data_IF_622647686863
#
_entry.id   IF_622647686863
#
_cell.length_a   1.000
_cell.length_b   1.000
_cell.length_c   1.000
_cell.angle_alpha   90.00
_cell.angle_beta   90.00
_cell.angle_gamma   90.00
#
_symmetry.space_group_name_H-M   'P 1'
#
loop_
_entity.id
_entity.type
_entity.pdbx_description
1 polymer ?
#
# COMPACT_ATOMS: atom_id res chain seq x y z
N UNK A 1 12.65 12.57 20.57
CA UNK A 1 11.54 12.32 19.63
C UNK A 1 11.53 10.53 19.55
N UNK A 2 9.76 10.50 19.01
CA UNK A 2 9.72 9.13 19.16
C UNK A 2 10.25 8.42 17.91
N UNK A 3 11.24 7.34 18.15
CA UNK A 3 10.82 6.14 17.03
C UNK A 3 9.88 6.18 15.63
N UNK A 4 10.13 5.79 14.54
CA UNK A 4 9.33 6.11 13.55
C UNK A 4 9.68 4.11 13.19
N UNK A 5 7.93 4.15 13.16
CA UNK A 5 7.67 2.62 12.13
C UNK A 5 6.94 2.81 11.05
N UNK A 6 7.43 2.88 9.93
CA UNK A 6 6.91 3.22 8.65
C UNK A 6 6.24 2.05 7.75
N UNK A 7 5.38 2.03 7.72
CA UNK A 7 4.16 1.34 7.06
C UNK A 7 3.96 1.87 5.49
N UNK A 8 4.40 0.64 3.96
CA UNK A 8 4.55 1.08 3.35
C UNK A 8 4.00 0.27 1.86
N UNK A 9 3.18 0.86 1.19
CA UNK A 9 2.62 0.54 0.30
C UNK A 9 2.71 0.98 -1.36
N UNK A 10 2.22 0.50 -2.80
CA UNK A 10 2.49 1.41 -3.40
C UNK A 10 1.73 3.18 -3.46
N UNK A 11 0.52 3.37 -3.27
CA UNK A 11 0.21 4.69 -3.54
C UNK A 11 -0.36 5.34 -2.18
N UNK A 12 -0.33 5.03 -1.28
CA UNK A 12 -0.41 5.25 0.24
C UNK A 12 -1.77 5.65 0.75
N UNK A 13 -2.71 4.59 -0.06
CA UNK A 13 -4.10 4.89 -0.16
C UNK A 13 -4.98 4.01 0.35
N UNK A 14 -4.72 2.72 0.64
CA UNK A 14 -5.42 1.24 0.73
C UNK A 14 -5.02 0.93 1.76
N UNK A 15 -4.04 0.06 1.50
CA UNK A 15 -3.30 -0.83 2.93
C UNK A 15 -2.71 -0.40 3.93
N UNK A 16 -1.86 0.34 3.83
CA UNK A 16 -0.88 1.13 4.58
C UNK A 16 -1.27 1.94 5.66
N UNK A 17 -2.36 3.31 5.07
CA UNK A 17 -2.93 3.91 5.47
C UNK A 17 -3.67 2.80 6.94
N UNK A 18 -4.72 2.38 6.82
CA UNK A 18 -4.91 0.83 7.71
C UNK A 18 -4.34 0.31 8.33
N UNK A 19 -3.29 -0.26 7.96
CA UNK A 19 -2.13 -0.37 8.77
C UNK A 19 -1.48 0.34 10.04
N UNK A 20 -1.44 1.79 9.32
CA UNK A 20 -0.63 3.07 10.38
C UNK A 20 -2.02 2.91 11.47
N UNK A 21 -3.19 2.64 11.39
CA UNK A 21 -4.44 3.69 11.97
C UNK A 21 -4.13 2.00 12.99
N UNK A 22 -4.45 1.02 12.65
CA UNK A 22 -4.00 -0.34 13.90
C UNK A 22 -2.61 -0.14 14.37
N UNK A 23 -1.57 -0.06 14.06
CA UNK A 23 -0.63 0.13 14.57
C UNK A 23 -0.52 1.30 15.44
N UNK A 24 -0.82 2.71 15.33
CA UNK A 24 -0.90 4.09 16.54
C UNK A 24 -2.07 3.56 17.58
N UNK A 25 -2.93 2.69 17.11
CA UNK A 25 -4.22 2.04 18.54
C UNK A 25 -3.50 1.36 19.03
N UNK A 26 -2.61 -0.02 18.88
CA UNK A 26 -1.82 -0.84 19.84
C UNK A 26 -0.34 -0.32 19.98
N UNK A 27 -0.03 0.21 19.52
CA UNK A 27 1.28 0.95 20.46
C UNK A 27 0.31 2.06 21.75
N UNK A 28 -0.91 2.62 21.31
CA UNK A 28 -1.19 3.14 22.42
C UNK A 28 -1.69 2.26 23.61
N UNK A 29 -2.45 0.54 23.24
CA UNK A 29 -2.94 -0.10 24.24
C UNK A 29 -1.69 -0.53 25.16
N UNK A 30 0.14 -0.54 24.31
CA UNK A 30 1.07 -1.39 25.11
C UNK A 30 1.71 0.03 25.89
N UNK A 31 1.31 0.94 26.21
CA UNK A 31 1.70 2.23 26.27
C UNK A 31 3.16 2.80 25.70
N UNK A 32 3.43 2.37 24.65
CA UNK A 32 4.50 2.99 23.45
C UNK A 32 4.52 3.97 22.79
N UNK A 33 3.25 4.77 22.99
CA UNK A 33 3.39 6.16 22.18
C UNK A 33 4.34 7.17 22.44
N UNK A 34 5.22 7.23 23.85
CA UNK A 34 5.85 8.05 24.18
C UNK A 34 7.25 7.90 23.24
N UNK A 35 7.82 6.19 22.85
CA UNK A 35 8.53 5.80 22.80
C UNK A 35 8.76 5.70 20.99
N UNK A 36 7.63 5.17 20.84
CA UNK A 36 6.99 5.25 19.56
C UNK A 36 6.28 5.39 18.54
N UNK A 37 5.99 6.10 17.11
CA UNK A 37 5.30 6.36 16.26
C UNK A 37 5.32 5.59 14.51
N UNK A 38 3.82 5.40 14.78
CA UNK A 38 3.69 4.50 13.45
C UNK A 38 3.17 5.54 12.54
N UNK A 39 3.92 5.56 11.12
CA UNK A 39 3.29 6.35 10.38
C UNK A 39 2.80 5.49 8.77
N UNK A 40 2.35 6.08 7.91
CA UNK A 40 2.59 5.37 6.38
C UNK A 40 2.97 6.00 5.45
N UNK A 41 3.42 5.24 4.60
CA UNK A 41 3.66 6.06 2.95
C UNK A 41 3.60 5.22 1.54
N UNK A 42 4.03 5.68 0.42
CA UNK A 42 3.78 4.65 -0.83
C UNK A 42 5.29 4.94 -1.39
N UNK A 43 5.25 3.88 -2.35
CA UNK A 43 6.76 4.06 -2.76
C UNK A 43 6.77 4.49 -4.15
N UNK A 44 5.43 5.27 -4.47
CA UNK A 44 5.29 5.58 -5.95
C UNK A 44 4.30 6.90 -5.76
N UNK A 45 4.15 7.11 -5.01
CA UNK A 45 2.85 8.60 -4.71
C UNK A 45 2.95 9.68 -5.72
N UNK A 46 4.43 9.95 -6.02
CA UNK A 46 4.47 11.21 -7.05
C UNK A 46 4.67 10.91 -8.14
N UNK A 47 4.74 9.21 -8.91
CA UNK A 47 5.00 9.04 -10.05
C UNK A 47 2.96 8.81 -10.48
N UNK A 48 2.28 8.50 -9.67
CA UNK A 48 1.22 8.40 -9.61
C UNK A 48 0.21 9.56 -9.58
N UNK A 49 0.44 10.32 -9.00
CA UNK A 49 0.11 11.80 -8.88
C UNK A 49 0.53 12.33 -9.94
N UNK A 50 1.90 12.27 -10.81
CA UNK A 50 2.18 13.23 -11.96
C UNK A 50 1.65 12.44 -12.97
N UNK A 51 1.17 10.90 -13.55
CA UNK A 51 1.00 10.23 -14.13
C UNK A 51 2.51 9.62 -14.62
N UNK A 52 3.22 9.32 -14.28
CA UNK A 52 4.45 8.92 -14.61
C UNK A 52 4.60 7.81 -14.31
N UNK A 53 3.40 6.96 -14.31
CA UNK A 53 3.42 5.20 -14.19
C UNK A 53 3.87 4.42 -15.23
N UNK A 54 5.42 3.68 -15.45
CA UNK A 54 5.53 2.89 -16.36
C UNK A 54 4.70 2.59 -16.99
N UNK A 55 4.65 2.02 -18.47
CA UNK A 55 3.70 1.54 -19.26
C UNK A 55 3.07 -0.18 -18.66
N UNK A 56 4.32 -0.95 -18.03
CA UNK A 56 3.56 -2.31 -17.76
C UNK A 56 3.53 -2.36 -16.37
N UNK A 57 3.24 -0.93 -15.47
CA UNK A 57 2.40 -0.80 -14.73
C UNK A 57 1.09 -0.68 -14.55
N UNK A 58 0.93 0.88 -15.77
CA UNK A 58 -0.95 1.08 -16.67
C UNK A 58 -1.36 0.07 -16.90
N UNK A 59 -0.55 -1.22 -17.44
CA UNK A 59 -1.02 -2.13 -18.41
C UNK A 59 -1.81 -3.24 -17.45
N UNK A 60 -0.81 -3.49 -16.35
CA UNK A 60 -1.71 -4.16 -15.42
C UNK A 60 -3.24 -3.63 -14.61
N UNK A 61 -3.22 -2.48 -14.28
CA UNK A 61 -4.34 -2.17 -13.80
C UNK A 61 -5.88 -2.05 -14.61
N UNK A 62 -5.09 -1.45 -16.56
CA UNK A 62 -6.39 -1.60 -16.79
C UNK A 62 -6.40 -2.94 -17.69
N UNK A 63 -5.47 -3.95 -17.32
CA UNK A 63 -6.03 -5.16 -17.48
C UNK A 63 -6.96 -6.17 -16.25
N UNK A 64 -7.30 -5.32 -14.95
CA UNK A 64 -8.03 -5.45 -14.34
C UNK A 64 -9.16 -4.84 -14.52
N UNK A 65 -9.19 -3.52 -15.56
CA UNK A 65 -10.26 -3.21 -16.01
C UNK A 65 -10.81 -3.83 -16.89
N UNK A 66 -10.36 -4.42 -17.56
CA UNK A 66 -10.60 -5.48 -18.68
C UNK A 66 -11.29 -6.60 -18.33
N UNK A 67 -10.55 -7.06 -16.95
CA UNK A 67 -11.28 -8.24 -16.44
C UNK A 67 -12.89 -8.21 -15.84
N UNK A 68 -12.74 -6.57 -15.30
CA UNK A 68 -14.24 -5.87 -15.09
C UNK A 68 -15.06 -5.84 -15.90
N UNK A 69 -14.99 -5.62 -17.46
CA UNK A 69 -15.59 -5.29 -18.16
C UNK A 69 -15.70 -3.38 -18.21
N UNK A 70 -14.61 -3.00 -17.76
CA UNK A 70 -14.79 -1.63 -17.51
C UNK A 70 -15.02 -0.85 -18.71
N UNK A 71 -14.52 -1.12 -19.66
CA UNK A 71 -14.18 -0.64 -21.33
C UNK A 71 -14.94 -1.37 -22.28
N UNK A 72 -15.46 -0.40 -23.52
CA UNK A 72 -16.19 -0.83 -24.74
C UNK A 72 -15.48 -1.88 -25.95
N UNK A 73 -16.07 -2.66 -26.51
CA UNK A 73 -14.74 -3.18 -27.40
C UNK A 73 -14.10 -2.22 -27.96
N UNK A 74 -14.82 -1.07 -28.51
CA UNK A 74 -13.66 -0.33 -29.80
C UNK A 74 -12.65 0.12 -28.18
N UNK A 75 -12.39 0.44 -27.37
CA UNK A 75 -12.18 1.13 -26.29
C UNK A 75 -10.59 -0.22 -26.44
N UNK A 76 -11.27 -1.63 -26.03
CA UNK A 76 -10.38 -2.41 -26.07
C UNK A 76 -9.48 -2.41 -26.80
N UNK A 77 -9.91 -2.56 -28.35
CA UNK A 77 -9.28 -2.63 -29.69
C UNK A 77 -7.69 -1.11 -29.41
N UNK A 78 -8.17 -0.69 -29.37
CA UNK A 78 -7.65 0.73 -28.76
C UNK A 78 -6.46 0.79 -28.15
N UNK A 79 -7.26 -0.13 -27.19
CA UNK A 79 -6.05 -0.02 -25.65
C UNK A 79 -4.43 -1.50 -26.16
N UNK A 80 -5.21 -2.37 -26.82
CA UNK A 80 -4.78 -3.67 -27.57
C UNK A 80 -3.44 -2.83 -28.69
N UNK A 81 -3.91 -2.00 -29.24
CA UNK A 81 -3.03 -1.38 -30.14
C UNK A 81 -1.97 -0.23 -29.34
N UNK A 82 -2.63 0.16 -28.49
CA UNK A 82 -1.67 1.35 -27.98
C UNK A 82 -0.44 0.44 -26.92
N UNK A 83 -0.82 -0.64 -26.54
CA UNK A 83 0.31 -1.96 -25.67
C UNK A 83 1.36 -2.05 -26.75
N UNK A 84 0.75 -2.70 -28.14
CA UNK A 84 1.55 -3.04 -29.48
C UNK A 84 2.52 -1.42 -29.65
N UNK A 85 1.64 -0.62 -29.63
CA UNK A 85 2.61 0.63 -30.07
C UNK A 85 3.36 1.72 -29.35
N UNK A 86 3.56 1.58 -27.81
CA UNK A 86 3.94 1.82 -27.05
C UNK A 86 3.45 3.26 -26.82
N UNK A 87 2.09 3.40 -27.12
CA UNK A 87 1.42 4.97 -27.12
C UNK A 87 0.81 5.05 -25.71
N UNK A 88 1.96 5.34 -24.47
CA UNK A 88 1.56 6.11 -23.45
C UNK A 88 0.54 6.78 -22.62
N UNK A 89 0.72 7.79 -23.91
CA UNK A 89 -0.24 8.78 -23.38
C UNK A 89 -1.25 8.21 -23.46
N UNK A 90 -1.81 6.89 -24.35
CA UNK A 90 -3.19 7.06 -24.05
C UNK A 90 -3.51 5.71 -23.29
N UNK A 91 -2.72 5.05 -23.07
CA UNK A 91 -2.76 3.59 -21.87
C UNK A 91 -2.40 4.80 -20.95
N UNK A 92 -2.14 6.06 -20.39
CA UNK A 92 -2.36 6.93 -19.23
C UNK A 92 -4.15 7.08 -19.46
N UNK A 93 -4.56 7.47 -20.44
CA UNK A 93 -6.31 7.75 -20.22
C UNK A 93 -6.79 6.63 -19.67
N UNK A 94 -6.90 5.78 -19.66
CA UNK A 94 -7.26 4.43 -19.87
C UNK A 94 -7.04 3.83 -18.11
N UNK A 95 -5.52 3.94 -17.68
CA UNK A 95 -5.01 3.54 -16.25
C UNK A 95 -5.57 4.61 -15.50
N UNK A 96 -5.83 6.20 -15.79
CA UNK A 96 -5.96 7.06 -14.94
C UNK A 96 -7.81 6.53 -14.58
N UNK A 97 -8.72 6.63 -15.69
CA UNK A 97 -10.29 5.72 -15.66
C UNK A 97 -10.63 4.52 -14.70
N UNK A 98 -9.37 3.24 -14.82
CA UNK A 98 -9.66 2.45 -13.79
C UNK A 98 -8.84 2.62 -12.44
N UNK A 99 -7.94 3.17 -12.56
CA UNK A 99 -7.32 3.81 -11.24
C UNK A 99 -7.97 4.90 -9.86
N UNK A 100 -8.85 5.92 -10.79
CA UNK A 100 -9.85 6.81 -10.09
C UNK A 100 -11.22 5.67 -9.68
N UNK A 101 -11.78 4.61 -10.19
CA UNK A 101 -12.45 3.75 -10.28
C UNK A 101 -12.26 2.89 -8.75
N UNK A 102 -11.10 2.14 -9.06
CA UNK A 102 -10.65 1.45 -7.70
C UNK A 102 -10.49 1.94 -6.83
N UNK A 103 -9.76 3.00 -6.72
CA UNK A 103 -9.22 3.85 -5.73
C UNK A 103 -10.76 4.41 -4.80
N UNK A 104 -11.58 4.73 -5.37
CA UNK A 104 -13.09 5.52 -5.04
C UNK A 104 -13.80 3.74 -4.34
N UNK A 105 -13.84 2.63 -4.97
CA UNK A 105 -14.42 1.43 -4.31
C UNK A 105 -13.48 0.74 -2.87
N UNK A 106 -12.08 1.54 -3.33
CA UNK A 106 -11.40 0.66 -1.68
C UNK A 106 -11.48 1.49 -1.08
N UNK A 107 -11.74 2.90 -1.44
CA UNK A 107 -11.98 3.98 -0.06
C UNK A 107 -13.21 3.49 0.45
N UNK A 108 -14.63 3.36 0.31
CA UNK A 108 -15.83 2.27 0.50
C UNK A 108 -15.54 1.45 0.94
N UNK A 109 -15.07 0.48 0.64
CA UNK A 109 -14.39 -0.97 1.37
C UNK A 109 -13.49 -0.40 2.38
N UNK A 110 -12.42 0.49 3.15
CA UNK A 110 -12.37 0.55 3.79
C UNK A 110 -12.79 1.28 4.87
N UNK A 111 -13.74 2.12 4.66
CA UNK A 111 -14.69 2.66 5.33
C UNK A 111 -15.63 1.82 6.18
N UNK A 112 -16.11 0.84 5.10
CA UNK A 112 -16.83 -0.17 5.49
C UNK A 112 -15.91 -1.25 6.75
N UNK A 113 -14.81 -1.88 6.17
CA UNK A 113 -13.93 -2.25 6.99
C UNK A 113 -13.36 -2.04 8.43
N UNK A 114 -13.04 -0.52 8.48
CA UNK A 114 -12.68 -0.33 9.61
C UNK A 114 -14.23 -0.06 10.72
N UNK A 115 -15.22 -0.18 10.31
CA UNK A 115 -16.48 -0.40 11.09
C UNK A 115 -16.71 -1.44 11.68
N UNK A 116 -16.15 -2.39 10.60
CA UNK A 116 -16.68 -3.63 10.42
C UNK A 116 -15.84 -4.09 11.91
N UNK A 117 -14.58 -3.77 11.94
CA UNK A 117 -13.35 -4.43 12.21
C UNK A 117 -13.51 -4.16 13.64
N UNK A 118 -14.42 -2.67 13.85
CA UNK A 118 -13.98 -1.91 15.23
C UNK A 118 -12.97 -1.33 15.29
N UNK A 119 -12.15 -0.62 14.43
CA UNK A 119 -10.84 -0.28 14.34
C UNK A 119 -11.02 1.19 14.68
N UNK A 120 -10.53 1.75 15.55
CA UNK A 120 -10.39 2.98 16.33
C UNK A 120 -9.59 4.30 15.16
N UNK A 121 -10.15 5.42 15.53
CA UNK A 121 -9.35 6.10 15.10
C UNK A 121 -9.83 7.03 13.18
N UNK A 122 -8.91 7.60 12.86
CA UNK A 122 -9.30 7.85 11.41
C UNK A 122 -8.56 7.65 9.74
N UNK A 123 -8.29 7.47 9.53
CA UNK A 123 -7.57 7.40 8.42
C UNK A 123 -7.63 8.45 7.83
N UNK A 124 -6.04 8.48 7.51
CA UNK A 124 -5.38 10.10 7.32
C UNK A 124 -5.62 9.90 5.79
N UNK A 125 -6.09 11.28 4.97
CA UNK A 125 -6.49 11.81 3.67
C UNK A 125 -5.55 11.84 3.00
N UNK A 126 -3.97 11.95 3.20
CA UNK A 126 -3.28 12.69 2.18
C UNK A 126 -2.13 11.02 2.11
N UNK A 127 -1.93 10.92 0.82
CA UNK A 127 -0.68 10.54 0.71
C UNK A 127 0.20 11.09 1.07
N UNK A 128 1.30 9.92 0.70
CA UNK A 128 3.02 10.11 1.11
C UNK A 128 3.81 9.59 0.53
N UNK A 129 4.89 9.99 0.18
CA UNK A 129 6.29 9.74 -0.41
C UNK A 129 6.92 9.16 0.37
N UNK A 130 7.27 7.54 0.24
CA UNK A 130 8.04 7.40 1.04
C UNK A 130 9.92 8.14 0.97
N UNK A 131 10.42 8.23 2.10
CA UNK A 131 11.48 9.13 1.88
C UNK A 131 12.18 8.56 3.21
N UNK A 132 13.58 8.76 2.94
CA UNK A 132 14.66 8.54 3.87
C UNK A 132 14.29 9.20 5.24
N UNK A 133 15.02 8.23 6.44
CA UNK A 133 14.02 9.08 7.67
C UNK A 133 15.81 8.45 8.89
N UNK A 134 16.08 8.91 9.29
CA UNK A 134 17.18 9.10 10.21
C UNK A 134 16.65 8.92 11.90
N UNK A 135 15.37 8.73 11.93
CA UNK A 135 14.37 8.27 13.12
C UNK A 135 13.63 6.92 12.57
N UNK A 136 13.62 6.65 11.30
CA UNK A 136 13.13 5.39 11.26
C UNK A 136 14.19 4.33 11.89
N UNK A 137 13.13 3.32 12.68
CA UNK A 137 13.97 1.32 13.56
C UNK A 137 13.47 0.99 12.27
N UNK A 138 12.23 0.94 11.57
CA UNK A 138 11.25 -0.29 10.80
C UNK A 138 10.80 0.14 9.37
N UNK A 139 11.41 0.18 8.37
CA UNK A 139 10.13 0.28 7.33
C UNK A 139 9.53 -0.98 6.99
N UNK A 140 8.38 -1.17 6.98
CA UNK A 140 7.82 -2.37 6.70
C UNK A 140 6.38 -2.29 5.81
N UNK A 141 6.94 -3.11 4.82
CA UNK A 141 6.53 -2.92 2.85
C UNK A 141 5.03 -4.02 3.25
N UNK A 142 3.93 -3.39 2.54
CA UNK A 142 2.66 -4.93 2.36
C UNK A 142 2.81 -5.76 1.51
N UNK A 143 4.41 -5.40 0.65
CA UNK A 143 4.38 -6.67 -0.22
C UNK A 143 5.81 -6.58 -0.57
N UNK A 144 6.19 -7.59 -1.55
CA UNK A 144 7.43 -7.69 -1.71
C UNK A 144 7.84 -6.79 -2.81
N UNK A 145 6.79 -6.26 -3.99
CA UNK A 145 7.08 -5.33 -4.93
C UNK A 145 7.82 -4.03 -4.08
N UNK A 146 7.20 -3.80 -3.32
CA UNK A 146 6.94 -2.44 -2.38
C UNK A 146 8.06 -2.67 -1.63
N UNK A 147 8.42 -3.59 -1.15
CA UNK A 147 10.07 -3.48 -0.23
C UNK A 147 10.97 -4.02 -0.98
N UNK A 148 11.10 -4.44 -1.97
CA UNK A 148 12.23 -4.02 -3.19
C UNK A 148 12.61 -2.26 -3.61
N UNK A 149 11.24 -1.46 -3.50
CA UNK A 149 11.27 -0.10 -3.73
C UNK A 149 11.85 0.35 -2.45
N UNK A 150 11.40 0.08 -1.71
CA UNK A 150 12.25 0.40 -0.31
C UNK A 150 13.60 0.15 -0.37
N UNK A 151 13.87 -1.17 -0.25
CA UNK A 151 15.32 -1.09 -0.01
C UNK A 151 16.20 -0.25 -1.58
N UNK A 152 16.06 0.11 -2.19
CA UNK A 152 16.75 1.05 -3.26
C UNK A 152 16.37 2.07 -2.61
N UNK A 153 15.37 2.80 -2.40
CA UNK A 153 15.45 4.30 -1.44
C UNK A 153 16.37 4.32 -0.28
N UNK A 154 16.59 3.39 0.37
CA UNK A 154 17.12 3.91 1.85
C UNK A 154 18.87 2.88 1.09
N UNK A 155 18.86 2.37 -0.12
CA UNK A 155 20.42 1.83 -0.05
C UNK A 155 21.97 2.65 -0.14
N UNK A 156 21.72 4.17 -0.33
CA UNK A 156 22.51 4.97 -0.68
C UNK A 156 22.67 6.01 0.56
N UNK A 157 21.77 5.52 1.83
CA UNK A 157 21.84 6.37 3.23
C UNK A 157 22.21 6.19 3.62
N UNK A 158 22.83 6.72 5.14
CA UNK A 158 23.48 6.01 6.44
C UNK A 158 22.59 5.58 6.84
N UNK A 159 21.19 5.53 6.99
CA UNK A 159 20.13 4.74 7.77
C UNK A 159 20.25 3.32 7.48
N UNK A 160 19.77 2.74 8.73
CA UNK A 160 19.65 1.50 8.90
C UNK A 160 18.12 0.56 9.52
N UNK A 161 17.29 1.76 9.57
CA UNK A 161 16.05 1.06 9.85
C UNK A 161 15.84 -0.63 9.37
N UNK A 162 14.97 -1.69 10.09
CA UNK A 162 14.62 -2.95 9.58
C UNK A 162 14.05 -2.70 8.55
N UNK A 163 14.13 -3.22 7.22
CA UNK A 163 13.23 -3.31 5.97
C UNK A 163 13.28 -4.69 5.86
N UNK A 164 11.54 -4.39 5.32
CA UNK A 164 11.49 -6.23 5.78
C UNK A 164 9.72 -6.13 4.84
N UNK A 165 9.01 -7.09 4.29
CA UNK A 165 8.08 -7.22 3.99
C UNK A 165 6.85 -7.35 5.81
N UNK A 166 5.78 -6.84 6.13
CA UNK A 166 5.01 -6.56 7.09
C UNK A 166 4.67 -8.29 7.38
N UNK A 167 4.26 -9.05 7.16
CA UNK A 167 3.46 -10.35 6.95
C UNK A 167 4.84 -11.42 7.59
N UNK A 168 6.06 -11.15 6.65
CA UNK A 168 7.01 -12.12 7.47
C UNK A 168 8.03 -11.61 8.36
N UNK A 169 8.01 -10.38 8.57
CA UNK A 169 8.75 -10.19 9.92
C UNK A 169 7.71 -10.26 10.85
N UNK A 170 6.32 -9.93 10.93
CA UNK A 170 5.53 -10.71 11.90
C UNK A 170 5.36 -12.15 11.88
N UNK A 171 5.79 -12.84 11.17
CA UNK A 171 5.12 -13.89 11.73
C UNK A 171 6.23 -14.85 11.47
N UNK A 172 7.84 -14.53 10.87
CA UNK A 172 9.38 -15.44 10.71
C UNK A 172 8.78 -15.93 9.18
N UNK A 173 7.77 -16.28 8.79
CA UNK A 173 7.71 -17.25 7.78
C UNK A 173 7.76 -16.38 6.58
N UNK A 174 8.71 -16.87 5.70
CA UNK A 174 9.10 -15.70 4.63
C UNK A 174 8.17 -16.12 3.36
N UNK A 175 7.20 -16.46 3.36
CA UNK A 175 6.31 -17.08 2.33
C UNK A 175 4.97 -16.48 2.86
N UNK A 176 4.66 -15.79 4.37
CA UNK A 176 3.88 -15.25 4.29
C UNK A 176 3.58 -13.98 3.82
N UNK A 177 2.23 -13.49 3.35
CA UNK A 177 1.67 -12.29 2.26
C UNK A 177 0.59 -11.66 2.71
N UNK A 178 0.35 -10.25 2.81
CA UNK A 178 -0.80 -9.70 2.73
C UNK A 178 -1.36 -10.02 1.45
N UNK A 179 -3.01 -9.92 0.72
CA UNK A 179 -3.47 -10.63 -0.68
C UNK A 179 -3.54 -8.71 -0.92
N UNK A 180 -3.06 -8.64 -2.26
CA UNK A 180 -3.17 -7.26 -2.84
C UNK A 180 -4.70 -7.29 -3.25
N UNK A 181 -5.57 -6.21 -2.33
CA UNK A 181 -7.12 -5.96 -2.58
C UNK A 181 -7.53 -4.66 -3.50
N UNK A 182 -6.19 -4.26 -4.24
CA UNK A 182 -6.58 -2.95 -5.25
C UNK A 182 -7.13 -3.45 -6.44
N UNK A 183 -8.08 -3.39 -6.73
CA UNK A 183 -9.04 -3.33 -8.39
C UNK A 183 -9.33 -4.89 -7.75
N UNK A 184 -9.97 -5.48 -7.25
CA UNK A 184 -10.52 -6.68 -5.94
C UNK A 184 -12.09 -5.95 -5.83
N UNK A 185 -12.43 -7.52 -5.27
CA UNK A 185 -14.01 -6.88 -4.58
C UNK A 185 -13.67 -6.62 -2.84
N UNK A 186 -14.77 -5.96 -2.34
CA UNK A 186 -15.35 -6.27 -1.14
C UNK A 186 -14.06 -6.96 0.19
N UNK A 187 -14.67 -8.51 -0.58
CA UNK A 187 -14.16 -9.75 0.21
C UNK A 187 -12.78 -9.87 0.33
N UNK A 188 -11.89 -9.43 -0.55
CA UNK A 188 -10.29 -9.43 -0.70
C UNK A 188 -10.18 -8.43 0.41
N UNK A 189 -10.96 -6.79 0.11
CA UNK A 189 -10.12 -6.04 1.08
C UNK A 189 -10.15 -6.59 2.37
N UNK A 190 -12.07 -7.00 2.82
CA UNK A 190 -12.14 -7.35 4.29
C UNK A 190 -10.90 -8.62 4.82
N UNK A 191 -10.82 -9.61 4.22
CA UNK A 191 -9.21 -10.71 4.44
C UNK A 191 -8.34 -9.71 4.46
N UNK A 192 -7.78 -8.66 3.37
CA UNK A 192 -6.19 -7.81 3.81
C UNK A 192 -6.88 -7.35 4.94
N UNK A 193 -7.81 -6.56 5.52
CA UNK A 193 -7.84 -5.98 6.56
C UNK A 193 -7.87 -6.92 7.83
N UNK A 194 -8.31 -7.69 7.98
CA UNK A 194 -8.34 -8.91 8.64
C UNK A 194 -6.51 -9.47 9.32
N UNK A 195 -6.30 -9.82 7.96
CA UNK A 195 -4.69 -9.81 8.79
C UNK A 195 -3.76 -8.86 8.49
N UNK A 196 -4.24 -7.47 8.67
CA UNK A 196 -3.34 -6.39 9.14
C UNK A 196 -3.36 -6.53 10.79
N UNK A 197 -4.83 -6.95 10.97
CA UNK A 197 -5.34 -6.65 12.75
C UNK A 197 -4.65 -7.95 13.50
N UNK A 198 -4.22 -8.79 12.42
CA UNK A 198 -3.25 -9.75 13.10
C UNK A 198 -1.20 -9.28 12.93
N UNK A 199 -0.92 -9.10 11.80
CA UNK A 199 0.40 -8.63 11.26
C UNK A 199 0.98 -7.59 12.23
N UNK A 200 0.27 -6.52 12.14
CA UNK A 200 0.76 -5.19 12.72
C UNK A 200 1.08 -5.25 13.96
N UNK A 201 0.07 -5.99 15.21
CA UNK A 201 0.70 -5.76 16.61
C UNK A 201 2.20 -6.75 16.48
N UNK A 202 1.85 -8.12 15.63
CA UNK A 202 3.15 -8.96 16.22
C UNK A 202 4.56 -8.53 15.43
N UNK A 203 4.40 -7.72 14.58
CA UNK A 203 5.01 -7.15 14.07
C UNK A 203 5.88 -5.98 15.23
N UNK A 204 4.89 -5.25 15.49
CA UNK A 204 5.46 -4.15 17.03
C UNK A 204 6.20 -4.93 18.20
N UNK A 205 5.26 -5.79 18.70
CA UNK A 205 5.78 -7.01 19.49
C UNK A 205 7.73 -7.34 19.03
N UNK A 206 7.43 -7.79 17.78
CA UNK A 206 8.77 -8.13 17.61
C UNK A 206 9.90 -7.15 17.28
N UNK A 207 9.60 -5.89 17.28
CA UNK A 207 10.40 -5.06 16.83
C UNK A 207 10.76 -4.71 18.15
N UNK A 208 9.73 -4.71 19.18
CA UNK A 208 10.14 -3.64 20.70
C UNK A 208 10.57 -4.66 21.61
N UNK A 209 10.97 -5.82 21.58
CA UNK A 209 11.40 -7.12 22.18
C UNK A 209 12.48 -7.85 21.67
#
# INVERSE_FOLDING_TARGET
MPKIIELVCTGNHGRSPVAELIAQYYLGEIGAFGEYKATSSGTSVDLIEKGQVPAKAMAGIIGIGKERELYSADELKEIDQAIRDGRDEILRQYFLRASDLFSKEEHDYRTEAIKYFGIEGVVKEKSEQTIVRPDAVAVLSMAESNNRQVQKIYNNSDCNPVINVLSRFATGNPDAALPDAFGKGKDEYFKTVELLREHVPMAIDRLIN
#
